data_IF_311357990774
#
_entry.id   IF_311357990774
#
_cell.length_a   1.000
_cell.length_b   1.000
_cell.length_c   1.000
_cell.angle_alpha   90.00
_cell.angle_beta   90.00
_cell.angle_gamma   90.00
#
_symmetry.space_group_name_H-M   'P 1'
#
loop_
_entity.id
_entity.type
_entity.pdbx_description
1 polymer ?
#
# COMPACT_ATOMS: atom_id res chain seq x y z
N UNK A 1 -1.65 6.87 7.01
CA UNK A 1 -1.30 7.67 5.87
C UNK A 1 -0.08 9.25 5.97
N UNK A 2 0.76 8.56 5.16
CA UNK A 2 2.10 9.38 5.15
C UNK A 2 2.15 10.13 4.00
N UNK A 3 2.72 11.34 3.73
CA UNK A 3 2.88 12.01 2.56
C UNK A 3 4.67 11.46 2.44
N UNK A 4 4.95 10.93 1.20
CA UNK A 4 6.37 10.36 1.04
C UNK A 4 6.82 11.08 0.44
N UNK A 5 6.74 11.45 -0.82
CA UNK A 5 7.31 12.19 -1.53
C UNK A 5 5.95 13.52 -2.29
N UNK A 6 6.57 14.55 -2.68
CA UNK A 6 5.97 15.46 -3.37
C UNK A 6 6.71 16.14 -4.45
N UNK A 7 6.51 16.19 -5.63
CA UNK A 7 6.71 16.68 -6.94
C UNK A 7 5.51 17.17 -7.62
N UNK A 8 5.60 18.58 -7.54
CA UNK A 8 4.78 19.93 -7.83
C UNK A 8 3.48 19.26 -7.75
N UNK A 9 2.73 19.08 -8.73
CA UNK A 9 1.07 18.51 -8.82
C UNK A 9 1.40 16.52 -8.12
N UNK A 10 2.35 16.23 -8.32
CA UNK A 10 2.04 15.02 -7.51
C UNK A 10 2.41 14.51 -6.38
N UNK A 11 1.85 13.60 -5.48
CA UNK A 11 1.61 13.07 -4.38
C UNK A 11 2.31 11.79 -4.08
N UNK A 12 3.47 11.50 -3.41
CA UNK A 12 2.80 9.70 -3.05
C UNK A 12 2.41 10.20 -1.76
N UNK A 13 1.58 9.43 -1.47
CA UNK A 13 0.82 8.97 -0.55
C UNK A 13 1.23 7.07 -0.26
N UNK A 14 1.95 6.75 1.25
CA UNK A 14 1.87 5.85 1.89
C UNK A 14 0.87 5.57 2.80
N UNK A 15 -0.15 4.36 2.26
CA UNK A 15 -0.99 3.81 3.21
C UNK A 15 -0.33 3.03 3.92
N UNK A 16 -0.21 2.95 5.28
CA UNK A 16 0.88 1.84 5.86
C UNK A 16 -0.02 0.98 6.25
N UNK A 17 0.92 0.03 6.93
CA UNK A 17 0.28 -1.67 6.88
C UNK A 17 -0.86 -1.96 8.35
N UNK A 18 -1.39 -1.04 8.76
CA UNK A 18 -2.37 -0.94 9.60
C UNK A 18 -3.64 -0.01 9.47
N UNK A 19 -4.00 0.11 7.86
CA UNK A 19 -5.15 0.92 7.80
C UNK A 19 -6.21 0.85 8.05
N UNK A 20 -7.17 0.77 9.08
CA UNK A 20 -8.33 0.57 9.64
C UNK A 20 -9.85 0.21 8.72
N UNK A 21 -9.36 0.05 7.10
CA UNK A 21 -10.55 -0.71 6.15
C UNK A 21 -9.68 -1.38 5.35
N UNK A 22 -8.46 -1.50 5.22
CA UNK A 22 -8.08 -2.85 4.65
C UNK A 22 -7.96 -3.55 5.16
N UNK A 23 -8.77 -5.10 4.46
CA UNK A 23 -9.15 -6.28 5.11
C UNK A 23 -7.95 -7.28 5.03
N UNK A 24 -7.05 -6.74 5.83
CA UNK A 24 -5.24 -7.20 6.18
C UNK A 24 -4.20 -6.19 6.37
N UNK A 25 -3.35 -6.89 7.01
CA UNK A 25 -2.20 -6.01 6.76
C UNK A 25 -1.35 -5.85 5.40
N UNK A 26 -1.60 -4.73 4.37
CA UNK A 26 -1.05 -4.20 3.32
C UNK A 26 -0.84 -2.79 3.45
N UNK A 27 0.40 -2.47 3.12
CA UNK A 27 0.95 -1.69 2.62
C UNK A 27 0.60 -1.09 1.08
N UNK A 28 -0.32 0.28 0.55
CA UNK A 28 0.03 0.33 -0.46
C UNK A 28 0.52 1.94 -0.83
N UNK A 29 1.21 2.34 -1.81
CA UNK A 29 2.16 3.33 -2.13
C UNK A 29 1.12 3.61 -3.21
N UNK A 30 0.60 5.00 -3.07
CA UNK A 30 -0.02 5.44 -3.97
C UNK A 30 -0.01 7.02 -4.79
N UNK A 31 0.45 6.99 -6.07
CA UNK A 31 0.80 8.50 -6.35
C UNK A 31 -0.37 9.42 -7.29
N UNK A 32 -0.87 10.07 -6.76
CA UNK A 32 -2.06 11.33 -6.93
C UNK A 32 -1.55 12.01 -7.44
N UNK A 33 -1.88 12.46 -8.63
CA UNK A 33 -1.65 14.19 -9.61
C UNK A 33 -3.38 15.22 -8.62
N UNK A 34 -3.16 15.54 -8.04
CA UNK A 34 -4.79 16.42 -7.75
C UNK A 34 -5.53 15.34 -7.03
N UNK A 35 -6.72 15.29 -7.59
CA UNK A 35 -7.61 14.55 -7.13
C UNK A 35 -7.49 13.06 -8.35
N UNK A 36 -6.53 12.88 -8.90
CA UNK A 36 -6.26 11.61 -9.98
C UNK A 36 -5.53 10.65 -9.57
N UNK A 37 -5.66 9.88 -9.47
CA UNK A 37 -4.46 8.41 -9.44
C UNK A 37 -3.90 8.69 -10.42
N UNK A 38 -2.90 8.31 -10.51
CA UNK A 38 -1.87 7.79 -11.58
C UNK A 38 -1.28 6.57 -11.41
N UNK A 39 -1.18 5.93 -9.73
CA UNK A 39 -0.37 4.77 -10.05
C UNK A 39 -0.58 4.20 -8.12
N UNK A 40 -0.67 2.83 -8.16
CA UNK A 40 -0.86 2.68 -7.26
C UNK A 40 0.44 1.18 -6.82
N UNK A 41 1.01 1.05 -6.25
CA UNK A 41 1.59 -0.18 -5.89
C UNK A 41 1.52 -0.58 -4.32
N UNK A 42 1.10 -1.65 -4.41
CA UNK A 42 0.89 -2.88 -3.29
C UNK A 42 2.12 -3.51 -2.87
N UNK A 43 2.14 -3.73 -1.50
CA UNK A 43 2.92 -4.80 -0.80
C UNK A 43 2.49 -5.78 -0.29
N UNK A 44 2.29 -6.86 -0.38
CA UNK A 44 1.32 -7.87 -0.69
C UNK A 44 2.59 -9.26 0.93
N UNK A 45 2.00 -10.17 1.49
CA UNK A 45 2.78 -10.91 1.93
C UNK A 45 3.02 -10.92 3.34
N UNK A 46 2.18 -9.70 4.02
CA UNK A 46 3.04 -9.88 5.41
C UNK A 46 2.49 -10.69 6.41
N UNK A 47 1.37 -11.51 6.26
CA UNK A 47 0.74 -12.76 6.87
C UNK A 47 0.94 -13.64 5.77
N UNK A 48 1.91 -14.25 4.72
CA UNK A 48 2.16 -15.21 3.99
C UNK A 48 2.81 -15.90 4.83
N UNK A 49 1.97 -16.81 5.48
CA UNK A 49 2.63 -17.96 7.05
C UNK A 49 3.09 -19.05 6.18
N UNK A 50 2.94 -19.51 5.16
CA UNK A 50 3.65 -20.77 4.33
C UNK A 50 2.42 -21.98 4.65
N UNK A 51 1.15 -21.12 4.32
CA UNK A 51 0.27 -22.50 4.57
C UNK A 51 0.35 -23.59 3.65
N UNK A 52 0.72 -23.35 2.42
CA UNK A 52 0.87 -23.95 1.23
C UNK A 52 2.16 -25.03 1.77
N UNK A 53 2.90 -24.68 2.02
CA UNK A 53 4.15 -25.78 2.94
C UNK A 53 3.92 -25.96 4.09
N UNK A 54 3.12 -26.06 5.28
CA UNK A 54 2.53 -26.40 6.11
C UNK A 54 1.61 -27.77 6.07
N UNK A 55 0.91 -27.72 4.70
CA UNK A 55 -0.05 -28.71 4.43
C UNK A 55 0.61 -29.54 3.39
N UNK A 56 2.08 -30.29 3.28
CA UNK A 56 3.07 -31.11 3.30
C UNK A 56 2.91 -32.00 4.01
#
# INVERSE_FOLDING_TARGET
MDVVERRGNAMTLSMGPQHPSTHGVLQVMIEVAGETGERAEMEIGYLHTGIEKSME
#
